data_IF_886191420779
#
_entry.id   IF_886191420779
#
_cell.length_a   1.000
_cell.length_b   1.000
_cell.length_c   1.000
_cell.angle_alpha   90.00
_cell.angle_beta   90.00
_cell.angle_gamma   90.00
#
_symmetry.space_group_name_H-M   'P 1'
#
loop_
_entity.id
_entity.type
_entity.pdbx_description
1 polymer ?
#
# COMPACT_ATOMS: atom_id res chain seq x y z
N UNK A 1 30.35 7.63 3.76
CA UNK A 1 29.29 6.72 3.01
C UNK A 1 28.15 7.63 1.47
N UNK A 2 29.23 7.23 0.50
CA UNK A 2 28.71 7.58 -0.86
C UNK A 2 26.80 7.16 -1.19
N UNK A 3 25.72 7.59 -0.80
CA UNK A 3 24.67 7.06 -1.33
C UNK A 3 24.70 7.22 -2.77
N UNK A 4 23.80 5.99 -3.79
CA UNK A 4 23.76 5.94 -5.01
C UNK A 4 22.61 6.91 -4.90
N UNK A 5 21.86 7.30 -4.51
CA UNK A 5 20.51 8.42 -4.40
C UNK A 5 21.38 10.01 -4.75
N UNK A 6 20.68 10.41 -5.57
CA UNK A 6 20.44 11.93 -5.35
C UNK A 6 19.46 12.34 -4.08
N UNK A 7 19.96 13.79 -3.96
CA UNK A 7 19.01 14.44 -3.15
C UNK A 7 17.49 14.33 -3.30
N UNK A 8 17.30 14.17 -4.03
CA UNK A 8 15.96 13.84 -4.66
C UNK A 8 15.38 12.21 -4.17
N UNK A 9 16.27 11.35 -4.40
CA UNK A 9 15.97 10.62 -4.24
C UNK A 9 15.83 9.80 -2.83
N UNK A 10 16.57 10.49 -1.96
CA UNK A 10 16.20 10.45 0.01
C UNK A 10 15.17 10.54 0.39
N UNK A 11 14.49 12.00 -0.43
CA UNK A 11 13.45 12.73 -0.35
C UNK A 11 12.22 11.81 -0.91
N UNK A 12 12.25 11.19 -1.58
CA UNK A 12 11.51 10.31 -2.33
C UNK A 12 11.68 9.18 -1.45
N UNK A 13 12.72 8.38 -0.86
CA UNK A 13 12.79 7.63 -0.11
C UNK A 13 12.01 7.81 1.30
N UNK A 14 12.47 8.75 1.67
CA UNK A 14 11.53 8.98 3.18
C UNK A 14 10.32 9.51 3.01
N UNK A 15 9.78 10.05 2.00
CA UNK A 15 8.39 10.62 1.80
C UNK A 15 7.49 9.62 1.88
N UNK A 16 8.13 8.24 0.69
CA UNK A 16 7.10 6.92 0.43
C UNK A 16 7.20 6.48 2.14
N UNK A 17 8.62 6.19 2.87
CA UNK A 17 8.07 5.69 3.97
C UNK A 17 6.82 6.25 4.88
N UNK A 18 6.87 7.20 4.89
CA UNK A 18 5.56 7.99 5.29
C UNK A 18 4.75 8.16 5.01
N UNK A 19 4.50 7.97 3.93
CA UNK A 19 3.04 7.71 3.18
C UNK A 19 2.36 6.79 3.48
N UNK A 20 3.77 5.27 2.83
CA UNK A 20 3.13 4.17 3.56
C UNK A 20 2.83 3.46 5.58
N UNK A 21 3.76 4.56 6.10
CA UNK A 21 3.36 4.14 7.59
C UNK A 21 1.85 5.16 7.57
N UNK A 22 1.69 6.03 7.04
CA UNK A 22 0.36 7.10 7.49
C UNK A 22 -0.78 6.08 6.54
N UNK A 23 -1.01 5.15 5.71
CA UNK A 23 -1.65 4.92 4.86
C UNK A 23 -2.00 3.41 5.76
N UNK A 24 -1.02 2.85 6.13
CA UNK A 24 -0.45 1.03 6.78
C UNK A 24 -1.59 1.56 8.56
N UNK A 25 -1.30 2.52 9.20
CA UNK A 25 -1.56 3.03 10.40
C UNK A 25 -3.46 3.52 10.30
N UNK A 26 -3.61 4.18 8.98
CA UNK A 26 -5.02 4.64 9.06
C UNK A 26 -5.92 3.09 8.36
N UNK A 27 -5.33 2.50 7.93
CA UNK A 27 -5.67 1.23 7.25
C UNK A 27 -6.32 -0.04 8.21
N UNK A 28 -5.07 0.10 9.67
CA UNK A 28 -5.30 -1.21 10.37
C UNK A 28 -6.19 -0.51 11.41
N UNK A 29 -6.22 0.85 11.94
CA UNK A 29 -7.02 1.58 13.04
C UNK A 29 -8.77 1.35 12.55
N UNK A 30 -9.47 0.92 13.56
CA UNK A 30 -10.58 1.24 13.40
C UNK A 30 -11.61 1.83 13.45
N UNK A 31 -11.06 3.48 13.23
CA UNK A 31 -11.61 4.72 13.53
C UNK A 31 -12.00 5.58 11.82
N UNK A 32 -12.76 4.52 10.88
CA UNK A 32 -12.94 5.01 9.97
C UNK A 32 -14.17 5.70 9.71
N UNK A 33 -15.03 4.77 10.63
CA UNK A 33 -16.56 5.54 11.15
C UNK A 33 -17.21 5.62 12.13
N UNK A 34 -17.42 6.56 12.95
CA UNK A 34 -17.54 6.60 14.27
C UNK A 34 -19.21 7.38 14.30
N UNK A 35 -19.12 6.22 15.02
CA UNK A 35 -21.14 6.46 15.32
C UNK A 35 -21.29 5.88 17.17
N UNK A 36 -22.75 6.07 17.59
CA UNK A 36 -23.20 5.40 18.80
C UNK A 36 -24.05 4.31 18.67
N UNK A 37 -24.74 3.40 19.45
CA UNK A 37 -25.41 3.09 19.52
C UNK A 37 -25.58 2.73 21.27
N UNK A 38 -26.91 2.63 21.70
CA UNK A 38 -27.15 2.41 23.12
C UNK A 38 -26.15 3.32 24.21
N UNK A 39 -26.39 4.67 23.25
CA UNK A 39 -25.38 5.65 24.34
C UNK A 39 -23.84 5.22 24.60
N UNK A 40 -23.46 4.32 23.67
CA UNK A 40 -21.40 4.22 23.48
C UNK A 40 -21.46 4.31 22.26
N UNK A 41 -19.65 5.14 21.84
CA UNK A 41 -19.37 5.45 20.92
C UNK A 41 -18.91 3.68 20.63
N UNK A 42 -19.50 3.76 19.45
CA UNK A 42 -19.28 2.46 18.20
C UNK A 42 -18.34 3.66 17.00
N UNK A 43 -17.05 2.64 16.55
CA UNK A 43 -15.71 2.31 15.39
C UNK A 43 -16.12 1.48 14.80
N UNK A 44 -16.27 1.99 13.49
CA UNK A 44 -15.28 0.90 12.65
C UNK A 44 -14.67 1.00 11.81
N UNK A 45 -13.77 0.18 11.20
CA UNK A 45 -12.80 -0.28 10.32
C UNK A 45 -13.26 -0.75 8.83
N UNK A 46 -12.10 -1.13 8.04
CA UNK A 46 -12.40 -2.02 7.30
C UNK A 46 -12.91 -3.69 7.48
N UNK A 47 -11.75 -4.11 8.29
CA UNK A 47 -11.99 -5.24 9.23
C UNK A 47 -12.03 -5.43 10.73
N UNK A 48 -12.13 -4.17 11.38
CA UNK A 48 -11.77 -4.24 12.86
C UNK A 48 -13.05 -3.13 13.20
N UNK A 49 -13.72 -3.86 14.67
CA UNK A 49 -14.33 -2.63 15.06
C UNK A 49 -14.07 -2.74 16.10
N UNK A 50 -14.76 -1.34 17.33
CA UNK A 50 -14.77 -1.15 18.48
C UNK A 50 -16.07 -0.70 18.79
N UNK A 51 -16.31 -1.85 20.04
CA UNK A 51 -17.71 -1.43 21.01
C UNK A 51 -18.65 -2.09 20.06
N UNK A 52 -18.74 -3.55 20.42
CA UNK A 52 -20.15 -4.31 19.56
C UNK A 52 -21.20 -5.05 20.89
N UNK A 53 -22.11 -5.35 20.58
CA UNK A 53 -23.35 -6.04 21.27
C UNK A 53 -22.59 -7.26 21.14
N UNK A 54 -22.93 -7.61 22.98
CA UNK A 54 -22.85 -9.09 23.20
C UNK A 54 -24.05 -9.72 24.31
N UNK A 55 -24.36 -10.36 24.13
CA UNK A 55 -25.57 -11.13 24.74
C UNK A 55 -25.25 -11.59 26.10
N UNK A 56 -25.40 -11.20 27.61
CA UNK A 56 -24.69 -11.72 28.31
C UNK A 56 -25.67 -12.67 28.94
N UNK A 57 -25.34 -13.99 29.00
CA UNK A 57 -26.11 -15.25 29.31
C UNK A 57 -26.63 -14.86 30.53
N UNK A 58 -25.71 -14.74 31.39
CA UNK A 58 -26.57 -14.44 32.81
C UNK A 58 -27.78 -13.70 33.47
N UNK A 59 -27.49 -12.64 33.01
CA UNK A 59 -28.50 -11.19 32.85
C UNK A 59 -29.50 -11.52 31.88
N UNK A 60 -29.48 -11.95 30.75
CA UNK A 60 -30.53 -12.13 30.02
C UNK A 60 -30.48 -10.99 29.11
N UNK A 61 -29.59 -9.58 28.93
CA UNK A 61 -29.25 -8.65 28.40
C UNK A 61 -28.72 -8.39 27.49
N UNK A 62 -28.76 -7.37 26.53
CA UNK A 62 -27.01 -6.68 26.01
C UNK A 62 -27.09 -6.29 25.92
N UNK A 63 -25.34 -6.16 26.49
CA UNK A 63 -24.52 -5.31 26.92
C UNK A 63 -23.59 -4.98 25.82
N UNK A 64 -22.96 -3.41 25.37
CA UNK A 64 -22.34 -3.33 24.91
C UNK A 64 -21.06 -3.84 25.63
N UNK A 65 -19.95 -4.39 24.51
CA UNK A 65 -18.55 -4.66 25.18
C UNK A 65 -17.33 -3.76 24.45
N UNK A 66 -17.10 -2.53 25.24
CA UNK A 66 -16.21 -1.35 24.92
C UNK A 66 -14.59 -2.41 24.56
N UNK A 67 -14.62 -3.21 23.74
CA UNK A 67 -13.39 -3.75 23.43
C UNK A 67 -13.42 -3.53 21.82
N UNK A 68 -11.83 -3.42 20.91
CA UNK A 68 -11.63 -3.78 19.73
C UNK A 68 -11.13 -4.72 19.53
N UNK A 69 -12.00 -5.68 18.36
CA UNK A 69 -11.55 -6.78 17.89
C UNK A 69 -12.29 -7.28 16.06
N UNK A 70 -11.61 -8.16 15.97
CA UNK A 70 -11.77 -8.37 14.50
C UNK A 70 -12.65 -9.10 13.93
N UNK A 71 -13.40 -9.15 13.58
CA UNK A 71 -14.54 -9.89 12.97
C UNK A 71 -13.82 -11.64 12.70
N UNK A 72 -14.47 -12.25 13.36
CA UNK A 72 -14.10 -14.15 13.36
C UNK A 72 -13.47 -14.20 12.84
N UNK A 73 -14.07 -14.06 10.94
CA UNK A 73 -13.99 -14.76 9.79
C UNK A 73 -14.18 -13.43 8.69
N UNK A 74 -13.52 -13.93 8.04
CA UNK A 74 -13.54 -12.78 6.77
C UNK A 74 -15.35 -12.62 6.36
N UNK A 75 -16.19 -13.39 6.08
CA UNK A 75 -17.18 -13.74 5.59
C UNK A 75 -18.42 -12.62 6.76
N UNK A 76 -17.76 -12.64 8.30
CA UNK A 76 -18.33 -11.79 9.32
C UNK A 76 -18.49 -10.40 9.29
N UNK A 77 -17.50 -9.94 7.73
CA UNK A 77 -17.70 -8.12 7.78
C UNK A 77 -18.79 -8.04 7.21
N UNK A 78 -19.62 -6.97 7.68
CA UNK A 78 -21.18 -6.72 7.15
C UNK A 78 -21.54 -6.58 5.76
N UNK A 79 -20.58 -5.96 5.08
CA UNK A 79 -20.91 -5.85 3.27
C UNK A 79 -19.97 -6.66 2.68
N UNK A 80 -19.99 -6.71 1.34
CA UNK A 80 -18.96 -7.23 0.53
C UNK A 80 -18.26 -6.38 -0.14
N UNK A 81 -18.44 -5.19 -0.38
CA UNK A 81 -18.10 -3.58 -0.46
C UNK A 81 -16.84 -3.55 0.51
N UNK A 82 -16.87 -3.50 1.84
CA UNK A 82 -16.03 -3.72 2.86
C UNK A 82 -14.98 -5.30 2.90
N UNK A 83 -15.52 -6.09 2.54
CA UNK A 83 -14.81 -6.96 2.48
C UNK A 83 -13.58 -7.08 1.24
N UNK A 84 -14.36 -6.27 -0.31
CA UNK A 84 -13.14 -5.77 -1.22
C UNK A 84 -12.48 -4.58 -1.06
N UNK A 85 -12.82 -3.81 -0.25
CA UNK A 85 -12.37 -2.58 0.20
C UNK A 85 -11.22 -3.27 1.14
N UNK A 86 -11.28 -4.25 2.28
CA UNK A 86 -10.35 -5.12 2.95
C UNK A 86 -8.92 -5.35 2.38
N UNK A 87 -9.43 -6.13 1.26
CA UNK A 87 -8.03 -7.28 0.13
C UNK A 87 -7.67 -5.73 -0.64
N UNK A 88 -8.72 -4.78 -1.56
CA UNK A 88 -7.43 -4.05 -2.50
C UNK A 88 -6.74 -3.00 -1.72
N UNK A 89 -6.85 -2.13 0.01
CA UNK A 89 -6.19 -1.48 0.19
C UNK A 89 -5.31 -2.38 1.31
N UNK A 90 -5.47 -3.41 1.29
CA UNK A 90 -4.69 -4.11 2.03
C UNK A 90 -3.15 -4.75 0.92
N UNK A 91 -3.88 -4.85 -0.19
CA UNK A 91 -2.76 -5.55 -0.79
C UNK A 91 -2.09 -3.88 -1.21
N UNK A 92 -2.56 -2.66 -1.51
CA UNK A 92 -2.37 -1.82 -1.94
C UNK A 92 -0.89 -1.09 -0.58
N UNK A 93 -1.52 -1.13 0.42
CA UNK A 93 -0.19 -1.08 1.76
C UNK A 93 0.62 -1.91 1.73
N UNK A 94 0.62 -3.51 1.37
CA UNK A 94 1.46 -3.91 1.11
C UNK A 94 2.72 -3.40 -0.31
N UNK A 95 2.02 -3.02 -1.15
CA UNK A 95 3.14 -2.41 -2.21
C UNK A 95 3.90 -1.41 -1.51
N UNK A 96 3.41 -0.39 -1.07
CA UNK A 96 3.67 1.07 -0.65
C UNK A 96 5.09 0.36 0.70
N UNK A 97 4.64 -0.40 1.09
CA UNK A 97 5.32 -1.08 1.85
C UNK A 97 6.69 -1.37 1.74
N UNK A 98 6.48 -2.28 0.65
CA UNK A 98 7.58 -3.25 -0.15
C UNK A 98 8.60 -2.02 -1.20
N UNK A 99 8.19 -0.66 -1.64
CA UNK A 99 8.63 0.40 -2.01
C UNK A 99 9.13 0.84 -1.27
N UNK A 100 8.48 1.16 -0.36
CA UNK A 100 9.42 1.76 0.96
C UNK A 100 10.54 1.22 1.55
N UNK A 101 10.75 -0.20 2.09
CA UNK A 101 11.42 -0.88 2.08
C UNK A 101 12.79 -0.63 1.62
N UNK A 102 12.56 -1.09 0.06
CA UNK A 102 13.31 -0.92 -0.94
C UNK A 102 14.25 0.01 -0.94
N UNK A 103 13.71 1.42 -1.30
CA UNK A 103 14.02 2.92 -1.25
C UNK A 103 14.71 3.23 0.15
N UNK A 104 14.68 2.63 1.27
CA UNK A 104 15.14 2.56 2.82
C UNK A 104 16.40 2.05 2.43
N UNK A 105 16.39 0.79 2.02
CA UNK A 105 17.87 -0.31 1.62
C UNK A 105 18.39 0.39 0.67
N UNK A 106 18.15 1.19 -0.16
CA UNK A 106 18.86 2.09 -1.15
C UNK A 106 19.35 2.97 -0.36
N UNK A 107 19.11 3.78 0.45
CA UNK A 107 19.48 4.80 1.01
C UNK A 107 20.84 4.43 2.10
N UNK A 108 21.01 2.80 2.14
CA UNK A 108 22.83 2.75 3.45
C UNK A 108 22.99 1.36 2.57
N UNK A 109 22.55 1.23 1.47
CA UNK A 109 23.62 0.48 0.17
C UNK A 109 23.95 0.97 -0.93
N UNK A 110 24.83 1.38 -1.47
CA UNK A 110 25.13 2.06 -2.59
C UNK A 110 25.30 0.73 -3.77
N UNK A 111 25.08 1.41 -4.75
CA UNK A 111 24.93 0.38 -5.89
C UNK A 111 23.09 -0.76 -6.10
N UNK A 112 22.13 -0.19 -5.02
CA UNK A 112 20.59 -0.80 -5.45
C UNK A 112 19.56 -0.89 -6.09
N UNK A 113 19.70 0.85 -6.08
CA UNK A 113 18.90 1.92 -6.92
C UNK A 113 19.43 2.47 -7.96
N UNK A 114 19.66 1.31 -9.35
CA UNK A 114 19.73 2.73 -10.83
C UNK A 114 18.30 3.01 -11.35
N UNK A 115 18.35 3.70 -11.89
CA UNK A 115 17.45 4.77 -12.40
C UNK A 115 16.12 3.95 -13.44
N UNK A 116 16.48 2.54 -14.30
CA UNK A 116 15.40 1.68 -14.37
C UNK A 116 14.84 1.45 -13.29
N UNK A 117 15.20 1.13 -11.97
CA UNK A 117 14.69 0.55 -10.46
C UNK A 117 13.68 1.28 -10.05
N UNK A 118 14.61 2.65 -10.26
CA UNK A 118 13.52 3.53 -9.55
C UNK A 118 12.16 4.34 -10.12
N UNK A 119 12.20 4.25 -11.36
CA UNK A 119 10.86 4.32 -12.80
C UNK A 119 10.07 3.33 -12.17
N UNK A 120 11.07 1.91 -11.79
CA UNK A 120 9.68 0.53 -11.43
C UNK A 120 8.96 0.26 -10.09
N UNK A 121 9.99 1.12 -9.02
CA UNK A 121 9.40 0.96 -7.72
C UNK A 121 7.94 2.22 -7.92
N UNK A 122 8.53 3.57 -8.58
CA UNK A 122 7.09 4.54 -8.98
C UNK A 122 6.10 4.10 -9.70
N UNK A 123 6.10 2.99 -10.20
CA UNK A 123 4.91 2.16 -11.09
C UNK A 123 4.33 1.65 -10.14
N UNK A 124 5.39 1.04 -9.23
CA UNK A 124 4.29 -0.14 -8.51
C UNK A 124 4.24 0.69 -7.39
N UNK A 125 4.60 1.82 -7.28
CA UNK A 125 3.65 2.83 -5.61
C UNK A 125 2.58 3.26 -6.63
N UNK A 126 2.58 3.53 -7.15
CA UNK A 126 1.46 4.12 -8.38
C UNK A 126 0.02 3.43 -8.27
N UNK A 127 0.84 1.99 -8.37
CA UNK A 127 -0.58 0.83 -8.44
C UNK A 127 -1.15 0.71 -6.99
N UNK A 128 -0.10 0.71 -6.41
CA UNK A 128 -0.05 0.51 -4.56
C UNK A 128 -1.05 1.75 -3.95
N UNK A 129 -0.86 2.82 -4.43
CA UNK A 129 -1.91 4.02 -4.49
C UNK A 129 -3.02 4.17 -4.95
N UNK A 130 -3.36 3.49 -6.02
CA UNK A 130 -4.41 3.34 -6.74
C UNK A 130 -5.79 2.31 -5.96
N UNK A 131 -4.66 1.19 -5.78
CA UNK A 131 -5.61 -0.08 -4.93
C UNK A 131 -5.74 0.93 -3.31
N UNK A 132 -5.55 1.17 -2.91
CA UNK A 132 -5.48 2.10 -1.57
C UNK A 132 -7.08 3.25 -1.48
N UNK A 133 -6.54 3.87 -3.08
CA UNK A 133 -7.92 4.82 -3.46
C UNK A 133 -9.07 4.34 -3.72
N UNK A 134 -9.25 3.50 -4.72
CA UNK A 134 -10.29 2.25 -4.69
C UNK A 134 -10.92 1.90 -3.85
N UNK A 135 -9.81 0.91 -2.22
CA UNK A 135 -10.41 0.68 -1.57
C UNK A 135 -11.33 1.96 -0.13
N UNK A 136 -10.87 3.55 -0.63
CA UNK A 136 -11.33 4.35 -0.20
C UNK A 136 -12.42 5.03 -0.60
N UNK A 137 -12.97 4.76 -2.00
CA UNK A 137 -13.91 5.23 -2.74
C UNK A 137 -14.69 3.79 -2.70
N UNK A 138 -14.57 2.46 -2.42
CA UNK A 138 -15.18 1.71 -1.76
C UNK A 138 -16.16 1.73 -0.23
N UNK A 139 -15.50 2.20 0.27
CA UNK A 139 -15.81 1.94 1.83
C UNK A 139 -17.22 2.46 2.15
N UNK A 140 -17.66 3.72 1.65
CA UNK A 140 -18.90 4.78 1.78
C UNK A 140 -19.86 3.72 0.42
N UNK A 141 -19.48 2.89 -0.06
CA UNK A 141 -21.23 1.72 -0.48
C UNK A 141 -21.56 0.81 0.35
N UNK A 142 -20.86 0.69 1.26
CA UNK A 142 -20.58 -0.53 2.65
C UNK A 142 -21.63 0.03 3.29
N UNK A 143 -22.17 1.18 3.62
CA UNK A 143 -22.65 2.56 4.22
C UNK A 143 -24.67 1.67 5.15
N UNK A 144 -25.04 0.97 4.25
CA UNK A 144 -26.08 0.44 3.92
C UNK A 144 -26.50 -0.61 4.75
N UNK A 145 -25.18 -1.22 4.92
CA UNK A 145 -25.58 -2.34 5.80
C UNK A 145 -26.05 -2.18 7.41
N UNK A 146 -27.05 -3.16 7.92
CA UNK A 146 -27.49 -3.09 9.29
C UNK A 146 -27.18 -2.55 9.78
N UNK A 147 -25.51 -2.94 9.91
CA UNK A 147 -24.83 -2.85 11.93
C UNK A 147 -24.67 -1.25 11.61
N UNK A 148 -24.71 -0.36 10.52
CA UNK A 148 -24.05 0.80 9.74
C UNK A 148 -25.57 1.26 10.25
N UNK A 149 -26.89 1.22 9.80
CA UNK A 149 -28.19 1.61 9.61
C UNK A 149 -28.28 1.64 11.51
N UNK A 150 -28.34 0.74 12.04
CA UNK A 150 -28.74 0.72 13.57
C UNK A 150 -27.95 1.86 14.46
N UNK A 151 -25.94 1.61 13.73
CA UNK A 151 -25.60 2.90 14.74
C UNK A 151 -25.19 4.40 14.24
N UNK A 152 -25.70 4.53 12.87
CA UNK A 152 -26.22 5.85 12.39
C UNK A 152 -27.21 6.31 11.92
N UNK A 153 -28.59 6.48 13.02
CA UNK A 153 -29.49 6.64 13.09
C UNK A 153 -30.51 6.03 11.81
N UNK A 154 -30.74 4.89 11.52
CA UNK A 154 -31.01 3.96 10.36
C UNK A 154 -31.50 4.88 9.05
N UNK A 155 -31.17 5.87 8.57
CA UNK A 155 -31.10 7.01 7.85
C UNK A 155 -29.35 6.92 7.06
N UNK A 156 -28.46 6.24 7.81
CA UNK A 156 -27.47 5.93 6.64
C UNK A 156 -27.80 4.61 5.50
N UNK A 157 -27.26 5.39 4.26
CA UNK A 157 -27.00 4.44 2.66
C UNK A 157 -25.96 5.11 1.89
N UNK A 158 -25.82 4.02 0.81
CA UNK A 158 -24.23 4.31 0.43
C UNK A 158 -24.37 6.00 0.00
N UNK A 159 -22.65 6.62 0.48
CA UNK A 159 -22.09 7.76 0.83
C UNK A 159 -23.48 8.83 1.27
N UNK A 160 -24.29 7.91 2.07
CA UNK A 160 -25.39 8.90 2.99
C UNK A 160 -24.43 8.19 4.20
N UNK A 161 -23.86 9.24 5.21
CA UNK A 161 -23.83 8.96 6.50
C UNK A 161 -24.61 8.78 8.00
N UNK A 162 -26.11 8.88 7.53
CA UNK A 162 -26.68 9.87 8.81
C UNK A 162 -26.19 10.38 10.26
N UNK A 163 -26.25 10.03 11.22
CA UNK A 163 -25.69 10.59 12.24
C UNK A 163 -24.26 10.41 12.34
N UNK A 164 -23.38 9.45 11.60
CA UNK A 164 -22.21 9.30 11.43
C UNK A 164 -21.57 10.11 11.25
N UNK A 165 -20.26 9.97 11.70
CA UNK A 165 -18.85 10.86 10.95
C UNK A 165 -17.75 10.00 10.82
N UNK A 166 -17.13 10.86 10.04
CA UNK A 166 -15.51 10.47 9.34
C UNK A 166 -14.60 10.23 10.00
N UNK A 167 -13.90 9.18 10.81
CA UNK A 167 -12.54 9.07 11.64
C UNK A 167 -11.24 9.40 10.86
N UNK A 168 -10.64 9.90 11.23
CA UNK A 168 -8.71 10.07 11.42
C UNK A 168 -8.18 9.00 10.20
N UNK A 169 -8.87 7.76 11.05
CA UNK A 169 -7.88 6.96 10.24
C UNK A 169 -8.07 6.66 8.61
N UNK A 170 -9.81 7.06 7.99
CA UNK A 170 -9.87 7.55 7.14
C UNK A 170 -9.05 8.46 6.24
N UNK A 171 -8.80 9.60 6.47
CA UNK A 171 -8.35 10.75 5.94
C UNK A 171 -6.64 10.04 6.32
N UNK A 172 -5.79 9.18 7.09
CA UNK A 172 -4.56 9.35 6.85
C UNK A 172 -4.23 8.32 5.65
N UNK A 173 -5.67 7.20 5.45
CA UNK A 173 -5.12 6.36 4.60
C UNK A 173 -5.49 6.67 3.42
N UNK A 174 -6.36 7.80 3.17
CA UNK A 174 -6.78 8.21 1.83
C UNK A 174 -5.80 9.24 1.17
N UNK A 175 -5.27 10.32 2.74
CA UNK A 175 -4.20 11.09 1.79
C UNK A 175 -2.47 10.94 1.84
N UNK A 176 -2.22 9.09 2.45
CA UNK A 176 -0.94 8.75 2.33
C UNK A 176 -1.09 8.47 0.95
N UNK A 177 -2.13 7.50 0.57
CA UNK A 177 -2.13 6.81 -0.93
C UNK A 177 -1.87 8.07 -2.00
N UNK A 178 -2.78 9.52 -1.32
CA UNK A 178 -2.90 10.80 -2.56
C UNK A 178 -1.24 11.26 -2.72
N UNK A 179 -0.28 11.34 -1.77
CA UNK A 179 0.57 11.45 -1.79
C UNK A 179 1.59 10.88 -2.01
N UNK A 180 1.73 9.36 -1.72
CA UNK A 180 2.30 8.35 -2.76
C UNK A 180 1.71 8.53 -4.15
N UNK A 181 0.35 8.60 -4.65
CA UNK A 181 0.21 8.80 -5.98
C UNK A 181 1.38 9.82 -6.72
N UNK A 182 0.48 11.10 -6.22
CA UNK A 182 0.66 12.59 -6.78
C UNK A 182 3.19 12.67 -6.36
N UNK A 183 3.33 12.74 -5.58
CA UNK A 183 4.65 13.46 -5.27
C UNK A 183 5.48 12.42 -5.44
N UNK A 184 5.45 11.20 -4.53
CA UNK A 184 6.35 9.69 -4.85
C UNK A 184 6.65 9.57 -6.03
N UNK A 185 5.16 8.91 -6.85
CA UNK A 185 5.72 8.61 -7.98
C UNK A 185 6.24 9.65 -9.08
N UNK A 186 6.03 11.33 -9.25
CA UNK A 186 6.62 11.84 -9.56
C UNK A 186 7.98 11.63 -9.81
N UNK A 187 8.48 12.14 -8.33
CA UNK A 187 9.91 12.15 -7.56
C UNK A 187 10.72 11.02 -7.79
N UNK A 188 9.85 9.55 -8.21
CA UNK A 188 10.96 8.11 -8.79
C UNK A 188 11.58 7.96 -9.79
N UNK A 189 10.82 8.94 -10.57
CA UNK A 189 11.13 9.30 -12.24
C UNK A 189 12.81 9.83 -12.14
N UNK A 190 13.32 10.97 -10.93
CA UNK A 190 14.04 11.98 -10.71
C UNK A 190 14.68 10.94 -9.32
N UNK A 191 14.70 9.64 -9.30
CA UNK A 191 15.46 9.20 -8.02
C UNK A 191 16.90 8.79 -8.25
N UNK A 192 17.09 8.10 -9.42
CA UNK A 192 18.15 7.51 -9.46
C UNK A 192 19.04 8.47 -10.50
N UNK A 193 20.54 8.38 -10.24
CA UNK A 193 21.22 8.88 -11.24
C UNK A 193 21.94 8.28 -11.99
N UNK A 194 22.09 8.55 -13.59
CA UNK A 194 22.30 8.31 -14.72
C UNK A 194 23.58 7.74 -14.38
N UNK A 195 23.90 6.09 -14.84
CA UNK A 195 24.67 5.70 -14.50
C UNK A 195 25.38 6.06 -16.33
N UNK A 196 26.46 7.02 -16.05
CA UNK A 196 27.48 7.35 -17.35
C UNK A 196 27.71 5.61 -17.36
N UNK A 197 27.58 5.38 -18.68
CA UNK A 197 28.03 4.34 -19.29
C UNK A 197 29.77 4.33 -19.41
N UNK A 198 29.84 3.36 -17.82
CA UNK A 198 31.21 2.37 -18.03
C UNK A 198 31.09 1.05 -18.85
N UNK A 199 31.80 0.93 -19.97
CA UNK A 199 31.79 0.44 -20.79
C UNK A 199 31.89 -0.72 -20.36
N UNK A 200 31.14 -1.54 -19.67
CA UNK A 200 30.93 -2.97 -19.47
C UNK A 200 30.57 -3.73 -20.79
N UNK A 201 29.46 -3.30 -21.57
CA UNK A 201 29.48 -3.46 -23.10
C UNK A 201 30.23 -2.81 -24.22
N UNK A 202 31.28 -2.56 -23.72
CA UNK A 202 32.14 -3.31 -25.16
C UNK A 202 33.46 -3.75 -24.46
N UNK A 203 33.53 -4.83 -24.07
CA UNK A 203 34.09 -6.15 -23.40
C UNK A 203 33.58 -7.08 -24.12
N UNK A 204 32.62 -7.26 -24.06
CA UNK A 204 31.85 -8.68 -23.95
C UNK A 204 31.71 -8.43 -25.88
N UNK A 205 31.45 -7.63 -26.74
CA UNK A 205 31.43 -7.72 -27.89
C UNK A 205 33.08 -7.77 -28.50
N UNK A 206 34.18 -7.40 -28.17
CA UNK A 206 35.14 -7.44 -28.53
C UNK A 206 35.90 -8.48 -28.30
N UNK A 207 35.70 -9.48 -27.22
CA UNK A 207 35.52 -10.91 -26.99
C UNK A 207 35.10 -11.80 -27.70
N UNK A 208 33.89 -11.49 -27.69
CA UNK A 208 33.07 -12.19 -29.42
C UNK A 208 33.66 -12.25 -30.16
N UNK A 209 33.66 -11.10 -31.38
CA UNK A 209 34.11 -10.92 -31.95
C UNK A 209 35.85 -11.53 -32.41
N UNK A 210 36.38 -11.20 -31.55
CA UNK A 210 37.65 -11.96 -30.99
C UNK A 210 37.93 -13.21 -31.27
N UNK A 211 37.00 -14.41 -30.45
CA UNK A 211 36.79 -15.78 -30.33
C UNK A 211 36.53 -16.15 -32.05
N UNK A 212 35.63 -15.27 -32.17
CA UNK A 212 35.32 -15.46 -33.91
C UNK A 212 35.91 -15.63 -34.89
N UNK A 213 37.12 -14.61 -34.65
CA UNK A 213 38.08 -14.61 -35.85
C UNK A 213 39.53 -15.61 -35.48
N UNK A 214 39.43 -16.26 -34.15
CA UNK A 214 40.96 -17.25 -33.73
C UNK A 214 40.37 -18.44 -34.10
N UNK A 215 39.10 -18.51 -34.65
CA UNK A 215 38.46 -19.93 -35.06
C UNK A 215 38.38 -20.86 -36.58
N UNK A 216 39.13 -19.22 -37.28
CA UNK A 216 38.66 -19.36 -38.26
C UNK A 216 40.36 -19.30 -38.99
N UNK A 217 41.71 -19.38 -37.93
CA UNK A 217 42.92 -19.39 -38.40
C UNK A 217 43.33 -20.91 -38.34
N UNK A 218 42.70 -22.14 -38.38
CA UNK A 218 43.19 -23.19 -38.39
C UNK A 218 43.05 -24.10 -39.71
N UNK A 219 44.61 -24.21 -39.96
CA UNK A 219 44.84 -24.73 -41.21
C UNK A 219 45.09 -26.40 -41.37
N UNK A 220 43.91 -27.02 -41.46
CA UNK A 220 43.73 -28.70 -41.03
C UNK A 220 42.69 -29.53 -41.78
N UNK A 221 43.39 -29.27 -43.43
CA UNK A 221 42.94 -30.56 -44.48
C UNK A 221 44.04 -31.28 -44.16
N UNK A 222 44.00 -32.56 -43.32
CA UNK A 222 44.40 -33.58 -44.33
C UNK A 222 43.56 -35.04 -43.97
N UNK A 223 42.72 -36.00 -44.66
CA UNK A 223 42.42 -37.15 -45.23
C UNK A 223 43.25 -37.99 -44.22
N UNK A 224 42.66 -38.77 -43.10
CA UNK A 224 43.16 -40.26 -43.07
C UNK A 224 41.81 -40.79 -42.38
#
# INVERSE_FOLDING_TARGET
MASSLTCTGVVWALLSFVCAVASCVGFFMPYWLLGSQMDKPVSFGTFRRCSYPVRDEVRQTTVMLEQCGRYASFQGIPSLEWRICTVVTGVGCGLLLLVALTALIGCCISDLISRSIGRAAGGIQFVGALLIGSGCALYPLGWDSEEVRQTCSNSSDQFQLGSCEIGWAYYCTGAGALAAMLVCTWLACFAGKKQSNTPIRAGTKVAITRAMMTTRDLPGGLSL
#
